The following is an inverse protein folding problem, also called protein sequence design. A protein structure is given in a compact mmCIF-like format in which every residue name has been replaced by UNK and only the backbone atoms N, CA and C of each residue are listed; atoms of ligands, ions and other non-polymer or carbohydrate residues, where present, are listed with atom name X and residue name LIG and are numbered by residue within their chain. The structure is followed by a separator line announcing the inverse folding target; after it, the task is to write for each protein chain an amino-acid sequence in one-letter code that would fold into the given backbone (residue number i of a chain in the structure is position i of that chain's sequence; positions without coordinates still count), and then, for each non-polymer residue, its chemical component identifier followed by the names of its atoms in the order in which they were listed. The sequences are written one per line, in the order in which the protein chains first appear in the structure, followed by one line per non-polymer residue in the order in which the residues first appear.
data_IF_588491104126
#
_entry.id   IF_588491104126
#
_cell.length_a   1.000
_cell.length_b   1.000
_cell.length_c   1.000
_cell.angle_alpha   90.00
_cell.angle_beta   90.00
_cell.angle_gamma   90.00
#
_symmetry.space_group_name_H-M   'P 1'
#
loop_
_entity.id
_entity.type
_entity.pdbx_description
1 polymer ?
#
# COMPACT_ATOMS: atom_id res chain seq x y z
N UNK A 1 2.39 -0.88 35.21
CA UNK A 1 3.07 -1.97 34.54
C UNK A 1 2.49 -2.22 32.67
N UNK A 2 0.79 -1.77 32.31
CA UNK A 2 0.31 -2.42 31.26
C UNK A 2 0.97 -1.14 29.99
N UNK A 3 1.30 -0.01 30.68
CA UNK A 3 1.83 0.93 29.75
C UNK A 3 3.34 0.90 29.23
N UNK A 4 4.14 0.55 30.23
CA UNK A 4 5.52 0.00 29.63
C UNK A 4 5.29 -0.80 28.92
N UNK A 5 4.57 -2.31 28.94
CA UNK A 5 4.83 -2.66 28.25
C UNK A 5 3.57 -2.43 26.53
N UNK A 6 2.92 -1.76 26.49
CA UNK A 6 2.61 -1.16 25.31
C UNK A 6 3.70 -0.31 24.82
N UNK A 7 4.39 0.81 25.41
CA UNK A 7 5.64 0.52 24.73
C UNK A 7 6.60 0.09 24.48
N UNK A 8 7.04 -1.23 24.66
CA UNK A 8 7.68 -2.40 24.70
C UNK A 8 7.00 -2.64 23.06
N UNK A 9 6.01 -3.30 22.71
CA UNK A 9 5.40 -3.57 21.69
C UNK A 9 4.94 -3.13 20.53
N UNK A 10 4.74 -1.44 20.81
CA UNK A 10 5.02 -0.53 20.28
C UNK A 10 6.64 -0.68 19.24
N UNK A 11 7.53 -0.82 19.81
CA UNK A 11 9.02 -0.76 19.15
C UNK A 11 9.12 -2.25 18.86
N UNK A 12 9.06 -3.14 19.05
CA UNK A 12 8.62 -4.43 18.69
C UNK A 12 7.59 -4.17 17.05
N UNK A 13 6.94 -3.73 17.06
CA UNK A 13 6.20 -3.57 15.89
C UNK A 13 6.90 -2.79 14.51
N UNK A 14 7.32 -1.60 15.31
CA UNK A 14 8.52 -0.78 14.56
C UNK A 14 9.30 -1.84 14.04
N UNK A 15 10.00 -2.14 14.78
CA UNK A 15 11.12 -2.96 14.59
C UNK A 15 11.07 -4.13 13.87
N UNK A 16 9.73 -5.34 13.27
CA UNK A 16 9.23 -6.03 12.43
C UNK A 16 8.78 -5.50 11.28
N UNK A 17 8.17 -4.42 10.95
CA UNK A 17 7.93 -3.61 9.52
C UNK A 17 9.29 -3.11 9.31
N UNK A 18 10.29 -2.44 10.10
CA UNK A 18 11.74 -1.70 9.62
C UNK A 18 12.36 -3.22 9.02
N UNK A 19 12.47 -4.03 9.31
CA UNK A 19 12.69 -5.31 8.76
C UNK A 19 12.16 -6.20 7.84
N UNK A 20 10.95 -5.98 7.61
CA UNK A 20 10.35 -6.23 6.46
C UNK A 20 10.45 -5.69 5.07
N UNK A 21 10.65 -4.17 5.45
CA UNK A 21 11.25 -2.80 4.42
C UNK A 21 12.91 -3.35 4.06
N UNK A 22 13.47 -3.55 4.86
CA UNK A 22 15.03 -3.44 4.73
C UNK A 22 15.58 -4.81 3.93
N UNK A 23 14.75 -5.98 4.62
CA UNK A 23 14.28 -7.21 3.60
C UNK A 23 14.08 -7.50 2.28
N UNK A 24 12.98 -6.35 1.94
CA UNK A 24 12.76 -6.49 0.37
C UNK A 24 13.51 -5.13 -0.56
N UNK A 25 13.86 -4.30 0.35
CA UNK A 25 14.63 -3.27 -0.58
C UNK A 25 16.42 -3.63 -0.65
N UNK A 26 17.00 -4.56 0.55
CA UNK A 26 17.94 -5.12 0.22
C UNK A 26 18.43 -6.18 -0.89
N UNK A 27 17.41 -6.79 -0.99
CA UNK A 27 16.73 -7.95 -2.28
C UNK A 27 16.86 -7.47 -3.49
N UNK A 28 15.84 -6.46 -3.58
CA UNK A 28 16.06 -5.63 -4.93
C UNK A 28 17.14 -4.24 -4.87
N UNK A 29 18.09 -4.29 -4.01
CA UNK A 29 19.50 -4.15 -4.13
C UNK A 29 19.16 -2.19 -4.08
N UNK A 30 18.04 -2.11 -3.72
CA UNK A 30 17.59 -0.52 -3.35
C UNK A 30 18.43 0.14 -2.58
N UNK A 31 19.00 -0.42 -1.33
CA UNK A 31 19.87 0.51 -0.35
C UNK A 31 21.24 0.86 -1.02
N UNK A 32 21.53 0.21 -2.20
CA UNK A 32 22.36 0.80 -2.93
C UNK A 32 22.60 1.38 -4.09
N UNK A 33 21.00 1.80 -4.13
CA UNK A 33 20.64 2.68 -5.71
C UNK A 33 20.81 4.39 -5.15
N UNK A 34 21.85 4.89 -6.13
CA UNK A 34 21.89 6.20 -6.07
C UNK A 34 21.16 7.49 -7.05
N UNK A 35 19.78 7.26 -6.91
CA UNK A 35 18.92 8.19 -7.23
C UNK A 35 19.58 9.60 -7.36
N UNK A 36 20.12 10.12 -8.69
CA UNK A 36 20.35 11.48 -8.53
C UNK A 36 19.24 11.94 -9.28
N UNK A 37 19.00 13.34 -8.90
CA UNK A 37 18.26 13.95 -9.02
C UNK A 37 18.79 15.45 -9.80
N UNK A 38 19.01 14.95 -10.72
CA UNK A 38 19.50 15.96 -12.60
C UNK A 38 18.87 16.76 -12.12
N UNK A 39 19.45 18.01 -12.87
CA UNK A 39 18.55 19.43 -12.84
C UNK A 39 17.43 19.39 -14.01
N UNK A 40 18.06 18.41 -15.14
CA UNK A 40 17.44 18.01 -16.05
C UNK A 40 17.93 17.11 -17.05
N UNK A 41 16.93 16.08 -17.64
CA UNK A 41 17.47 15.01 -18.81
C UNK A 41 16.68 15.67 -19.93
N UNK A 42 16.92 14.02 -20.72
CA UNK A 42 16.25 14.05 -22.50
C UNK A 42 15.77 12.97 -22.58
N UNK A 43 14.52 13.47 -23.40
CA UNK A 43 13.96 12.29 -23.70
C UNK A 43 14.02 12.08 -25.08
N UNK A 44 13.80 10.76 -25.47
CA UNK A 44 13.55 10.48 -26.99
C UNK A 44 12.59 11.01 -27.89
N UNK A 45 12.80 11.32 -28.88
CA UNK A 45 11.12 11.75 -29.74
C UNK A 45 10.40 10.25 -30.05
N UNK A 46 10.73 9.27 -30.08
CA UNK A 46 10.37 8.41 -30.46
C UNK A 46 9.72 7.88 -29.10
N UNK A 47 10.21 7.84 -28.38
CA UNK A 47 9.64 7.47 -26.81
C UNK A 47 7.93 8.26 -26.48
N UNK A 48 8.02 9.51 -26.63
CA UNK A 48 6.78 10.58 -26.95
C UNK A 48 5.89 10.25 -27.89
N UNK A 49 6.42 9.77 -29.31
CA UNK A 49 5.19 9.26 -30.19
C UNK A 49 4.83 7.68 -29.68
N UNK A 50 5.20 7.03 -29.31
CA UNK A 50 5.20 5.78 -28.62
C UNK A 50 4.09 5.96 -26.96
N UNK A 51 4.78 6.74 -26.55
CA UNK A 51 3.50 6.73 -24.92
C UNK A 51 3.16 7.44 -25.18
N UNK A 52 2.69 8.95 -26.11
CA UNK A 52 1.69 10.12 -26.32
C UNK A 52 1.79 10.78 -25.00
N UNK A 53 2.68 11.05 -24.21
CA UNK A 53 2.95 11.59 -23.17
C UNK A 53 3.76 12.80 -23.52
N UNK A 54 4.01 13.80 -22.85
CA UNK A 54 4.84 15.24 -22.69
C UNK A 54 5.23 15.75 -21.30
N UNK A 55 5.01 14.66 -20.59
CA UNK A 55 4.89 15.03 -19.15
C UNK A 55 6.10 15.15 -18.45
N UNK A 56 7.12 15.34 -17.54
CA UNK A 56 8.34 15.28 -16.96
C UNK A 56 8.68 14.00 -16.56
N UNK A 57 7.73 14.04 -15.43
CA UNK A 57 7.59 12.82 -14.77
C UNK A 57 7.80 11.45 -15.32
N UNK A 58 7.00 11.24 -16.36
CA UNK A 58 7.10 9.97 -17.36
C UNK A 58 8.72 9.28 -17.91
N UNK A 59 9.33 10.65 -17.62
CA UNK A 59 10.87 10.38 -18.84
C UNK A 59 11.62 10.41 -17.31
N UNK A 60 11.20 10.56 -16.22
CA UNK A 60 12.31 10.77 -15.17
C UNK A 60 13.16 9.09 -14.96
N UNK A 61 14.35 9.50 -15.14
CA UNK A 61 15.38 8.46 -15.35
C UNK A 61 15.34 6.96 -14.04
N UNK A 62 15.09 8.06 -12.94
CA UNK A 62 15.49 6.96 -11.69
C UNK A 62 14.83 5.60 -11.79
N UNK A 63 13.42 5.52 -12.77
CA UNK A 63 13.18 3.58 -12.90
C UNK A 63 13.99 2.84 -13.38
N UNK A 64 14.80 3.84 -14.54
CA UNK A 64 15.12 3.12 -15.68
C UNK A 64 16.38 2.95 -14.75
N UNK A 65 17.28 3.60 -14.10
CA UNK A 65 18.46 3.39 -12.98
C UNK A 65 17.77 2.08 -12.37
N UNK A 66 17.01 2.16 -11.97
CA UNK A 66 16.53 1.25 -11.12
C UNK A 66 17.21 0.13 -11.40
N UNK A 67 16.33 -0.38 -12.59
CA UNK A 67 15.88 -1.58 -13.62
C UNK A 67 17.22 -2.11 -14.23
N UNK A 68 18.08 -1.45 -13.95
CA UNK A 68 19.42 -1.22 -15.09
C UNK A 68 20.22 -1.84 -14.02
N UNK A 69 20.43 -1.80 -12.58
CA UNK A 69 21.01 -1.92 -11.17
C UNK A 69 20.60 -3.25 -10.55
N UNK A 70 19.29 -3.30 -10.81
CA UNK A 70 18.62 -4.79 -10.56
C UNK A 70 19.88 -6.04 -10.09
N UNK A 71 20.03 -6.59 -8.62
CA UNK A 71 21.11 -7.55 -8.11
C UNK A 71 20.95 -8.70 -9.34
N UNK A 72 21.33 -9.85 -9.80
CA UNK A 72 21.55 -11.17 -10.45
C UNK A 72 20.24 -11.97 -9.97
N UNK A 73 19.81 -12.20 -11.34
CA UNK A 73 19.12 -13.19 -10.39
C UNK A 73 17.48 -12.67 -10.48
N UNK A 74 17.56 -11.73 -10.57
CA UNK A 74 16.11 -10.39 -10.63
C UNK A 74 15.93 -10.04 -11.57
N UNK A 75 14.17 -10.68 -11.97
CA UNK A 75 13.46 -10.10 -13.43
C UNK A 75 12.24 -9.65 -13.04
N UNK A 76 12.04 -8.08 -13.28
CA UNK A 76 11.02 -7.87 -13.27
C UNK A 76 9.72 -8.32 -14.62
N UNK A 77 8.57 -8.41 -14.20
CA UNK A 77 7.43 -8.85 -14.78
C UNK A 77 6.42 -7.68 -15.42
N UNK A 78 5.31 -7.46 -16.02
CA UNK A 78 4.66 -6.35 -16.03
C UNK A 78 3.31 -7.16 -15.48
N UNK A 79 2.83 -6.29 -14.08
CA UNK A 79 2.07 -6.84 -13.34
C UNK A 79 0.75 -6.95 -13.56
N UNK A 80 0.68 -6.76 -14.78
CA UNK A 80 -0.87 -7.33 -15.62
C UNK A 80 -0.46 -8.79 -16.11
N UNK A 81 0.70 -9.59 -15.70
CA UNK A 81 0.98 -10.89 -15.81
C UNK A 81 0.49 -11.54 -14.56
N UNK A 82 0.16 -10.84 -13.86
CA UNK A 82 0.14 -11.38 -11.94
C UNK A 82 -1.00 -11.11 -11.75
N UNK A 83 -1.97 -10.24 -12.63
CA UNK A 83 -3.39 -10.00 -11.48
C UNK A 83 -4.53 -10.68 -12.50
N UNK A 84 -5.32 -11.10 -11.83
CA UNK A 84 -6.77 -11.93 -12.41
C UNK A 84 -7.71 -10.86 -12.19
N UNK A 85 -7.39 -9.50 -11.41
CA UNK A 85 -8.58 -8.14 -11.34
C UNK A 85 -7.85 -7.56 -11.11
N UNK A 86 -7.66 -5.82 -11.52
CA UNK A 86 -7.28 -4.81 -11.90
C UNK A 86 -8.73 -3.78 -11.85
N UNK A 87 -9.15 -3.62 -11.41
CA UNK A 87 -10.32 -1.97 -11.05
C UNK A 87 -10.35 -1.19 -10.30
N UNK A 88 -10.77 -0.03 -10.73
CA UNK A 88 -11.04 1.09 -9.77
C UNK A 88 -12.28 0.68 -9.34
N UNK A 89 -12.69 1.20 -8.04
CA UNK A 89 -13.88 1.08 -7.40
C UNK A 89 -14.84 2.17 -7.96
N UNK A 90 -16.33 2.19 -7.19
CA UNK A 90 -16.80 2.85 -7.76
C UNK A 90 -17.50 4.41 -7.04
N UNK A 91 -18.37 5.15 -7.22
CA UNK A 91 -18.98 6.30 -6.20
C UNK A 91 -19.74 4.98 -5.52
N UNK A 92 -19.72 4.72 -4.05
CA UNK A 92 -20.70 4.18 -3.12
C UNK A 92 -21.97 4.57 -2.99
N UNK A 93 -22.93 3.69 -2.80
CA UNK A 93 -24.10 3.91 -2.82
C UNK A 93 -24.47 3.72 -1.05
N UNK A 94 -23.77 4.93 -0.51
CA UNK A 94 -24.14 5.16 1.03
C UNK A 94 -25.71 4.60 1.75
N UNK A 95 -25.17 3.41 2.82
CA UNK A 95 -26.80 3.11 3.75
C UNK A 95 -25.94 3.36 5.04
N UNK A 96 -27.22 3.32 5.96
CA UNK A 96 -26.92 3.05 7.37
C UNK A 96 -26.01 2.07 7.73
N UNK A 97 -26.68 0.35 6.88
CA UNK A 97 -26.13 -0.62 7.30
C UNK A 97 -25.31 -1.23 5.75
N UNK A 98 -24.55 -2.21 6.00
CA UNK A 98 -24.08 -3.10 4.83
C UNK A 98 -22.62 -2.93 4.58
N UNK A 99 -21.86 -3.39 3.79
CA UNK A 99 -20.39 -3.33 3.72
C UNK A 99 -19.79 -2.50 4.20
N UNK A 100 -18.40 -2.43 4.44
CA UNK A 100 -17.69 -1.38 5.02
C UNK A 100 -17.57 -0.72 3.29
N UNK A 101 -17.22 0.41 3.84
CA UNK A 101 -16.65 1.37 2.71
C UNK A 101 -14.96 1.95 2.73
N UNK A 102 -14.24 1.26 2.01
CA UNK A 102 -12.51 1.38 1.71
C UNK A 102 -12.18 2.74 0.99
N UNK A 103 -11.58 3.92 1.48
CA UNK A 103 -11.30 4.81 0.53
C UNK A 103 -9.80 5.16 0.93
N UNK A 104 -9.36 6.32 0.19
CA UNK A 104 -8.06 6.67 0.36
C UNK A 104 -7.75 6.80 1.99
N UNK A 105 -8.88 7.76 3.05
CA UNK A 105 -8.21 7.78 4.16
C UNK A 105 -8.20 6.37 4.91
N UNK A 106 -8.87 5.24 4.32
CA UNK A 106 -8.04 3.61 4.84
C UNK A 106 -7.29 3.42 4.63
N UNK A 107 -6.98 3.01 2.97
CA UNK A 107 -5.30 3.01 2.70
C UNK A 107 -4.58 3.33 3.36
N UNK A 108 -3.72 2.95 4.31
CA UNK A 108 -2.57 3.39 4.53
C UNK A 108 -1.14 2.68 4.26
N UNK A 109 0.19 3.11 3.90
CA UNK A 109 1.02 2.35 3.75
C UNK A 109 1.26 0.99 4.37
N UNK A 110 0.98 -0.04 3.71
CA UNK A 110 0.63 -1.66 3.93
C UNK A 110 0.05 -1.82 5.47
N UNK A 111 -1.00 -1.26 4.79
CA UNK A 111 -2.33 -1.62 6.38
C UNK A 111 -3.78 -0.79 5.85
N UNK A 112 -5.00 -1.77 5.94
CA UNK A 112 -6.20 -0.69 5.74
C UNK A 112 -6.65 -0.62 7.19
N UNK A 113 -7.09 0.37 7.67
CA UNK A 113 -7.65 0.84 8.57
C UNK A 113 -9.32 0.78 8.58
N UNK A 114 -9.65 -0.11 9.42
CA UNK A 114 -11.11 -0.52 9.48
C UNK A 114 -12.49 0.00 10.24
N UNK A 115 -11.54 1.51 11.04
CA UNK A 115 -12.17 2.44 12.49
C UNK A 115 -12.88 3.41 11.29
N UNK A 116 -14.23 3.81 12.02
CA UNK A 116 -14.54 4.73 11.29
C UNK A 116 -14.86 4.88 9.73
N UNK A 117 -15.20 3.99 9.53
CA UNK A 117 -15.69 3.03 8.28
C UNK A 117 -17.34 3.91 7.90
N UNK A 118 -17.76 4.16 6.82
CA UNK A 118 -19.43 4.11 6.01
C UNK A 118 -19.34 3.27 5.76
N UNK A 119 -20.97 3.17 5.72
CA UNK A 119 -21.63 1.76 5.26
C UNK A 119 -22.29 1.80 3.65
N UNK A 120 -21.95 1.24 3.02
CA UNK A 120 -22.34 1.03 1.45
C UNK A 120 -23.29 -0.51 1.20
N UNK A 121 -24.14 -0.51 -0.15
CA UNK A 121 -25.12 -1.84 -0.14
C UNK A 121 -23.69 -2.35 -0.97
N UNK A 122 -23.68 -3.43 -1.38
CA UNK A 122 -22.97 -3.85 -2.18
C UNK A 122 -23.28 -3.97 -3.57
N UNK A 123 -22.12 -3.87 -4.20
CA UNK A 123 -22.26 -4.00 -5.88
C UNK A 123 -23.13 -4.93 -6.31
N UNK A 124 -23.30 -4.79 -7.06
CA UNK A 124 -24.39 -5.27 -8.42
C UNK A 124 -23.39 -6.41 -8.91
N UNK A 125 -21.90 -5.71 -8.94
CA UNK A 125 -21.37 -6.65 -9.77
C UNK A 125 -20.30 -7.10 -8.34
N UNK A 126 -20.07 -8.44 -7.84
CA UNK A 126 -19.67 -9.06 -7.06
C UNK A 126 -17.74 -8.65 -7.18
N UNK A 127 -17.41 -8.88 -8.46
CA UNK A 127 -16.28 -8.34 -8.66
C UNK A 127 -15.82 -7.26 -8.32
N UNK A 128 -16.17 -6.17 -8.21
CA UNK A 128 -16.19 -5.02 -7.94
C UNK A 128 -16.66 -4.57 -6.04
N UNK A 129 -16.27 -5.61 -5.64
CA UNK A 129 -16.05 -6.22 -3.92
C UNK A 129 -14.88 -6.29 -4.05
N UNK A 130 -14.00 -5.48 -2.95
CA UNK A 130 -12.66 -6.25 -2.14
C UNK A 130 -13.08 -7.08 -1.23
N UNK A 131 -12.33 -8.38 -1.42
CA UNK A 131 -11.95 -9.47 -0.43
C UNK A 131 -10.60 -9.68 0.14
N UNK A 132 -10.54 -10.35 1.50
CA UNK A 132 -9.52 -11.29 1.89
C UNK A 132 -8.70 -11.58 0.50
N UNK A 133 -6.87 -11.26 0.52
CA UNK A 133 -6.79 -11.54 -0.16
C UNK A 133 -6.23 -10.46 -1.17
N UNK A 134 -6.71 -9.45 -1.17
CA UNK A 134 -6.81 -8.45 -2.50
C UNK A 134 -5.28 -7.42 -2.14
N UNK A 135 -5.13 -6.88 -2.65
CA UNK A 135 -3.61 -5.56 -2.61
C UNK A 135 -4.44 -4.17 -3.07
N UNK A 136 -5.03 -3.87 -2.13
CA UNK A 136 -5.22 -1.88 -2.51
C UNK A 136 -4.69 -0.99 -2.81
N UNK A 137 -4.86 -0.22 -3.65
CA UNK A 137 -4.00 0.68 -4.31
C UNK A 137 -4.84 2.27 -4.43
N UNK A 138 -4.31 3.26 -3.38
CA UNK A 138 -4.46 4.70 -4.09
C UNK A 138 -4.20 4.99 -5.09
N UNK A 139 -5.64 5.42 -6.31
CA UNK A 139 -5.31 5.81 -7.58
C UNK A 139 -5.43 7.30 -7.44
N UNK A 140 -5.77 8.10 -6.66
CA UNK A 140 -5.93 9.67 -6.30
C UNK A 140 -5.52 10.20 -5.14
N UNK A 141 -4.68 11.69 -5.34
CA UNK A 141 -4.92 12.31 -3.90
C UNK A 141 -3.63 12.84 -3.35
N UNK A 142 -3.26 13.80 -3.46
CA UNK A 142 -1.86 14.54 -2.53
C UNK A 142 -2.00 14.02 -1.70
N UNK A 143 -0.33 13.20 -1.81
CA UNK A 143 0.03 12.54 -0.77
C UNK A 143 -0.34 11.39 -0.21
N UNK A 144 -1.45 10.82 -1.23
CA UNK A 144 -2.15 9.28 -0.81
C UNK A 144 -2.15 8.23 -2.22
N UNK A 145 -1.84 8.97 -3.04
CA UNK A 145 -1.58 8.24 -4.83
C UNK A 145 -0.61 7.63 -4.51
N UNK A 146 -0.86 5.87 -4.95
CA UNK A 146 0.69 5.15 -5.00
C UNK A 146 0.55 4.52 -3.71
N UNK A 147 -0.10 4.69 -2.74
CA UNK A 147 -0.12 4.07 -1.31
C UNK A 147 -0.76 2.67 -1.69
N UNK A 148 -0.24 1.58 -1.02
CA UNK A 148 -0.62 0.36 -1.06
C UNK A 148 -1.06 -0.12 0.21
N UNK A 149 -2.04 -1.30 0.41
CA UNK A 149 -1.98 -2.25 1.18
C UNK A 149 -3.00 -3.48 1.25
N UNK A 150 -2.33 -4.15 2.16
CA UNK A 150 -3.28 -5.74 1.98
C UNK A 150 -4.20 -5.91 2.34
N UNK A 151 -5.16 -6.30 1.76
CA UNK A 151 -6.77 -6.39 2.83
C UNK A 151 -6.91 -7.44 3.28
N UNK A 152 -6.87 -7.65 4.67
CA UNK A 152 -6.67 -9.07 5.10
C UNK A 152 -7.64 -8.98 6.24
N UNK A 153 -8.96 -8.55 5.78
CA UNK A 153 -10.10 -8.68 6.78
C UNK A 153 -10.93 -9.52 6.48
N UNK A 154 -11.56 -10.68 6.84
CA UNK A 154 -12.24 -11.81 6.07
C UNK A 154 -13.59 -11.32 5.50
N UNK A 155 -14.53 -9.78 6.41
CA UNK A 155 -15.50 -9.30 5.50
C UNK A 155 -15.27 -8.76 4.70
N UNK A 156 -16.36 -8.84 3.11
CA UNK A 156 -15.88 -8.30 1.95
C UNK A 156 -16.41 -6.52 2.22
N UNK A 157 -15.48 -6.05 1.45
CA UNK A 157 -16.22 -4.11 1.42
C UNK A 157 -16.09 -3.76 0.06
N UNK A 158 -16.05 -2.65 -0.08
CA UNK A 158 -16.80 -1.88 -1.14
C UNK A 158 -15.65 -0.51 -1.18
N UNK A 159 -15.17 -0.41 -2.19
CA UNK A 159 -13.90 -0.01 -2.61
C UNK A 159 -14.96 1.50 -2.95
N UNK A 160 -14.26 2.78 -2.71
CA UNK A 160 -14.76 4.25 -3.44
C UNK A 160 -13.82 4.69 -4.58
N UNK A 161 -14.42 5.29 -5.21
CA UNK A 161 -13.51 5.90 -6.98
C UNK A 161 -12.28 6.27 -6.59
N UNK A 162 -11.58 6.28 -5.52
CA UNK A 162 -10.26 6.36 -5.55
C UNK A 162 -9.39 5.12 -5.14
N UNK A 163 -10.17 4.11 -4.90
CA UNK A 163 -9.61 2.87 -4.70
C UNK A 163 -9.23 1.98 -5.54
N UNK A 164 -8.37 1.34 -5.84
CA UNK A 164 -7.89 0.80 -7.31
C UNK A 164 -7.74 -1.14 -5.90
N UNK A 165 -8.92 -2.36 -6.63
CA UNK A 165 -8.51 -3.39 -6.70
C UNK A 165 -7.61 -3.84 -7.20
N UNK A 166 -6.41 -4.77 -6.87
CA UNK A 166 -5.35 -5.48 -7.75
C UNK A 166 -5.87 -6.62 -6.86
N UNK A 167 -5.50 -7.87 -7.76
CA UNK A 167 -6.09 -9.05 -6.91
C UNK A 167 -4.85 -10.21 -8.00
N UNK A 168 -4.66 -11.03 -7.48
CA UNK A 168 -3.70 -12.06 -8.02
C UNK A 168 -3.50 -13.13 -6.75
N UNK A 169 -3.40 -14.33 -7.95
CA UNK A 169 -3.20 -16.00 -7.05
C UNK A 169 -2.12 -16.21 -7.20
N UNK A 170 -1.28 -15.48 -7.55
CA UNK A 170 0.54 -15.67 -7.26
C UNK A 170 1.29 -14.76 -6.75
N UNK A 171 0.94 -13.81 -6.13
CA UNK A 171 1.62 -12.92 -5.22
C UNK A 171 0.79 -12.61 -4.49
N UNK A 172 1.21 -12.50 -3.01
CA UNK A 172 1.12 -12.77 -1.64
C UNK A 172 1.06 -10.92 -1.71
N UNK A 173 -0.77 -10.73 -1.15
CA UNK A 173 -0.58 -8.88 -0.79
C UNK A 173 -0.39 -8.09 -0.23
N UNK A 174 0.52 -9.06 0.73
CA UNK A 174 1.53 -8.39 1.92
C UNK A 174 2.63 -7.86 1.00
N UNK A 175 3.06 -8.89 0.26
CA UNK A 175 4.69 -8.92 -0.80
C UNK A 175 4.10 -7.68 -1.45
N UNK A 176 2.99 -7.66 -2.60
CA UNK A 176 2.78 -6.58 -3.27
C UNK A 176 2.58 -5.39 -2.70
N UNK A 177 2.25 -5.18 -1.64
CA UNK A 177 2.01 -3.89 -0.85
C UNK A 177 3.35 -3.41 -0.51
N UNK A 178 3.80 -4.01 0.19
CA UNK A 178 5.33 -4.05 0.23
C UNK A 178 5.75 -3.20 -0.57
N UNK A 179 6.04 -4.16 -2.09
CA UNK A 179 7.00 -4.07 -2.90
C UNK A 179 6.48 -2.29 -4.06
N UNK A 180 4.96 -2.36 -3.81
CA UNK A 180 4.48 -0.76 -4.49
C UNK A 180 4.90 0.12 -3.64
N UNK A 181 4.79 0.17 -1.95
CA UNK A 181 5.18 1.36 -1.14
C UNK A 181 6.91 1.56 -1.51
N UNK A 182 7.50 -0.03 -1.48
CA UNK A 182 8.95 0.81 -1.81
C UNK A 182 9.17 1.48 -2.79
N UNK A 183 10.69 2.70 -2.82
CA UNK A 183 11.24 2.97 -3.57
C UNK A 183 11.10 2.36 -4.86
N UNK A 184 11.32 1.10 -5.23
CA UNK A 184 10.77 0.80 -6.86
C UNK A 184 9.53 0.53 -7.36
N UNK A 185 8.14 0.70 -6.29
CA UNK A 185 7.36 0.78 -6.43
C UNK A 185 6.81 2.31 -6.95
N UNK A 186 7.18 3.40 -5.84
CA UNK A 186 6.97 4.65 -6.17
C UNK A 186 7.58 5.08 -7.10
N UNK A 187 8.42 4.72 -7.61
CA UNK A 187 8.94 4.92 -8.82
C UNK A 187 8.37 4.79 -9.76
N UNK A 188 7.77 4.27 -10.07
CA UNK A 188 6.35 3.85 -11.02
C UNK A 188 5.10 4.69 -10.76
N UNK A 189 4.51 4.76 -9.89
CA UNK A 189 3.83 5.69 -9.51
C UNK A 189 4.26 7.23 -9.85
N UNK A 190 5.60 8.05 -9.52
CA UNK A 190 5.80 9.36 -10.47
C UNK A 190 5.82 9.11 -12.00
N UNK A 191 6.32 7.98 -12.55
CA UNK A 191 6.46 7.71 -13.91
C UNK A 191 5.05 7.38 -14.73
N UNK A 192 4.20 6.79 -13.68
CA UNK A 192 2.46 6.90 -14.40
C UNK A 192 1.55 7.67 -14.28
N UNK A 193 2.08 8.41 -13.16
CA UNK A 193 0.63 8.85 -12.56
C UNK A 193 0.36 10.50 -13.62
N UNK A 194 -0.62 10.77 -13.84
CA UNK A 194 -1.17 11.59 -15.05
C UNK A 194 -1.50 12.64 -14.32
N UNK A 195 -2.19 13.71 -14.89
CA UNK A 195 -2.75 14.97 -14.31
C UNK A 195 -1.84 16.02 -13.80
N UNK A 196 -2.11 17.27 -13.31
CA UNK A 196 -1.41 18.24 -13.18
C UNK A 196 -1.83 18.86 -11.48
N UNK A 197 -0.72 19.91 -11.16
CA UNK A 197 -0.52 20.14 -9.53
C UNK A 197 -2.20 20.30 -9.10
N UNK A 198 -2.31 19.10 -8.18
CA UNK A 198 -3.37 19.36 -7.48
C UNK A 198 -4.61 18.34 -7.77
N UNK A 199 -4.73 17.40 -9.06
CA UNK A 199 -5.10 16.43 -9.73
C UNK A 199 -4.52 15.12 -9.77
N UNK A 200 -3.72 14.62 -9.48
CA UNK A 200 -2.76 13.25 -9.92
C UNK A 200 -3.88 12.22 -9.98
N UNK A 201 -3.41 11.45 -10.82
CA UNK A 201 -3.97 10.18 -10.72
C UNK A 201 -3.51 9.13 -11.64
N UNK A 202 -3.54 8.31 -10.83
CA UNK A 202 -2.86 6.81 -11.49
C UNK A 202 -4.02 5.70 -11.69
N UNK A 203 -4.11 5.00 -13.19
CA UNK A 203 -5.80 4.41 -13.90
C UNK A 203 -4.95 2.98 -13.54
N UNK A 204 -6.08 2.12 -14.06
CA UNK A 204 -5.66 1.09 -13.89
C UNK A 204 -5.36 0.27 -14.72
N UNK A 205 -5.07 1.02 -15.90
CA UNK A 205 -4.25 0.70 -17.37
C UNK A 205 -2.74 0.91 -17.37
N UNK A 206 -2.82 2.43 -16.03
CA UNK A 206 -1.34 2.70 -16.16
C UNK A 206 -0.46 1.24 -14.73
N UNK A 207 -1.63 1.41 -14.10
CA UNK A 207 -1.26 0.22 -12.72
C UNK A 207 -0.24 -0.90 -13.05
N UNK A 208 -1.49 -1.31 -14.59
CA UNK A 208 -1.28 -2.98 -14.91
C UNK A 208 0.34 -2.86 -15.76
N UNK A 209 0.77 -1.66 -16.15
CA UNK A 209 2.39 -1.67 -16.63
C UNK A 209 3.02 -1.20 -15.28
N UNK A 210 3.09 -1.68 -14.27
CA UNK A 210 4.82 -1.51 -13.58
C UNK A 210 5.02 -2.66 -13.59
N UNK A 211 6.25 -2.62 -13.46
CA UNK A 211 7.24 -4.20 -13.31
C UNK A 211 7.50 -4.39 -12.11
N UNK A 212 6.79 -5.31 -11.55
CA UNK A 212 7.14 -5.83 -10.56
C UNK A 212 7.82 -7.58 -10.44
N UNK A 213 8.93 -7.52 -9.37
CA UNK A 213 9.32 -8.89 -9.06
C UNK A 213 8.45 -10.02 -8.97
N UNK A 214 8.29 -11.03 -9.30
CA UNK A 214 7.47 -12.08 -8.69
C UNK A 214 8.87 -12.86 -7.70
N UNK A 215 9.28 -12.48 -6.75
CA UNK A 215 9.72 -12.95 -5.56
C UNK A 215 9.27 -14.37 -5.49
N UNK A 216 10.60 -15.22 -5.20
CA UNK A 216 10.07 -16.44 -4.03
C UNK A 216 9.49 -16.95 -3.63
N UNK A 217 8.25 -17.75 -3.34
CA UNK A 217 7.05 -17.18 -2.36
C UNK A 217 7.79 -17.67 -0.94
N UNK A 218 9.69 -18.45 -1.14
CA UNK A 218 9.75 -18.37 0.76
C UNK A 218 10.19 -16.91 1.04
N UNK A 219 10.72 -16.01 0.19
CA UNK A 219 10.74 -14.51 0.79
C UNK A 219 9.26 -13.55 0.73
N UNK A 220 8.49 -13.77 -0.15
CA UNK A 220 6.91 -13.60 0.30
C UNK A 220 6.53 -13.81 1.61
N UNK A 221 6.48 -15.28 1.92
CA UNK A 221 6.41 -15.58 3.27
C UNK A 221 6.93 -14.98 4.26
N UNK A 222 8.07 -14.88 4.36
CA UNK A 222 8.78 -14.17 5.23
C UNK A 222 8.38 -12.84 5.34
N UNK A 223 8.41 -12.22 4.87
CA UNK A 223 7.87 -10.62 4.43
C UNK A 223 6.75 -10.68 5.06
N UNK A 224 5.54 -11.74 4.75
CA UNK A 224 4.30 -11.62 5.57
C UNK A 224 4.26 -11.96 6.98
N UNK A 225 5.65 -13.19 7.35
CA UNK A 225 5.54 -13.31 8.93
C UNK A 225 6.28 -11.95 9.46
N UNK A 226 7.05 -11.28 8.81
CA UNK A 226 7.89 -10.20 9.92
C UNK A 226 5.92 -8.96 9.99
N UNK A 227 5.53 -9.08 8.42
CA UNK A 227 5.21 -7.60 8.78
C UNK A 227 3.63 -8.14 9.65
N UNK A 228 3.13 -9.75 9.82
CA UNK A 228 2.03 -10.38 10.87
C UNK A 228 2.41 -9.80 12.44
N UNK A 229 3.64 -10.08 12.51
CA UNK A 229 4.26 -9.94 13.51
C UNK A 229 4.48 -8.66 13.99
N UNK A 230 4.64 -7.31 13.18
CA UNK A 230 4.23 -5.84 13.26
C UNK A 230 2.65 -5.74 13.49
N UNK A 231 1.68 -6.40 12.79
CA UNK A 231 0.62 -5.34 13.25
C UNK A 231 -0.19 -6.64 14.41
N UNK A 232 0.21 -7.63 14.63
CA UNK A 232 -0.10 -8.38 16.20
C UNK A 232 0.66 -7.61 17.26
N UNK A 233 1.75 -6.84 17.05
CA UNK A 233 2.31 -6.27 18.17
C UNK A 233 1.49 -4.99 18.09
N UNK A 234 1.57 -4.01 16.98
CA UNK A 234 0.54 -2.93 17.00
C UNK A 234 -1.32 -3.24 17.78
N UNK A 235 -1.42 -4.26 17.37
CA UNK A 235 -2.91 -4.24 17.69
C UNK A 235 -2.81 -4.61 19.22
N UNK A 236 -2.18 -5.41 19.30
CA UNK A 236 -2.09 -5.17 21.65
C UNK A 236 -1.22 -4.40 22.04
N UNK A 237 -0.44 -3.40 21.95
CA UNK A 237 -0.21 -1.99 21.97
C UNK A 237 -0.90 -1.40 22.14
N UNK A 238 -1.89 -1.49 21.26
CA UNK A 238 -3.05 -0.24 21.16
C UNK A 238 -3.93 -0.93 22.22
N UNK A 239 -4.21 -2.05 22.60
CA UNK A 239 -5.31 -2.64 23.29
C UNK A 239 -4.61 -2.47 24.60
N UNK A 240 -3.66 -2.93 25.12
CA UNK A 240 -2.85 -2.43 26.45
C UNK A 240 -2.92 -0.40 26.77
N UNK A 241 -2.70 0.41 25.76
CA UNK A 241 -2.91 2.10 26.05
C UNK A 241 -4.68 1.73 26.37
N UNK A 242 -5.07 1.51 25.84
CA UNK A 242 -6.50 1.78 26.15
C UNK A 242 -7.25 1.26 27.14
N UNK A 243 -6.63 0.17 27.83
CA UNK A 243 -6.76 -0.34 29.35
C UNK A 243 -6.38 0.75 30.45
N UNK A 244 -5.02 1.01 29.95
CA UNK A 244 -4.39 1.83 30.65
C UNK A 244 -5.25 3.25 30.85
N UNK A 245 -5.74 3.81 30.05
CA UNK A 245 -6.06 5.24 30.06
C UNK A 245 -7.56 4.91 30.45
N UNK A 246 -8.23 4.17 30.08
CA UNK A 246 -9.58 3.89 30.70
C UNK A 246 -9.23 3.67 32.41
N UNK A 247 -8.39 2.88 32.74
CA UNK A 247 -7.91 2.71 34.16
C UNK A 247 -7.34 3.88 34.88
N UNK A 248 -6.69 4.97 34.19
CA UNK A 248 -6.68 6.57 34.90
C UNK A 248 -7.98 7.14 34.78
N UNK A 249 -8.77 7.19 33.73
CA UNK A 249 -10.29 7.80 34.11
C UNK A 249 -10.86 7.38 35.23
N UNK A 250 -11.02 5.97 35.62
CA UNK A 250 -11.59 5.42 36.52
C UNK A 250 -10.86 6.08 38.07
N UNK A 251 -9.54 5.64 38.00
CA UNK A 251 -8.83 6.27 39.52
C UNK A 251 -9.21 7.83 39.68
N UNK A 252 -9.09 8.76 38.20
CA UNK A 252 -9.86 9.77 38.83
C UNK A 252 -11.03 10.41 39.13
N UNK A 253 -11.75 9.43 38.69
CA UNK A 253 -13.51 9.48 39.19
C UNK A 253 -13.72 9.34 40.39
N UNK A 254 -13.17 7.99 40.85
CA UNK A 254 -12.77 7.50 42.25
C UNK A 254 -12.59 8.90 43.05
N UNK A 255 -11.06 9.18 42.57
CA UNK A 255 -10.61 10.21 43.61
C UNK A 255 -11.53 11.88 43.80
N UNK A 256 -12.40 12.21 42.63
CA UNK A 256 -13.28 13.02 42.95
C UNK A 256 -14.89 12.71 43.46
N UNK A 257 -14.97 11.46 43.69
CA UNK A 257 -16.36 11.00 44.75
C UNK A 257 -15.77 11.06 46.14
N UNK A 258 -14.72 11.05 46.71
CA UNK A 258 -13.90 11.06 47.79
C UNK A 258 -13.78 12.71 48.73
#
# INVERSE_FOLDING_TARGET
MAFKESQRLKLESSNAYSQAQQLIESELGLNKLSVQKPVGYTARFSDIETSRRFDPEHYYPAFEAFANSLPPGISLSPLNRHLTFCQRGQQPIYAPTGLRVINSKHVQPNRVLVEDNRFAAANPDGNLQIRAGDTLLNGTGRGTLGRAAPYLVEEPAVPDNHVTILRSDDLDPVYLSLFLNSAAGQMQVEMRQRGSSGQLELYPFDIRKFLVWPAPESLQQELRRLHDQAAAAERESKQLLEQAKSRVEQLIEEAART
#
